data_IF_612360977005
#
_entry.id   IF_612360977005
#
_cell.length_a   1.000
_cell.length_b   1.000
_cell.length_c   1.000
_cell.angle_alpha   90.00
_cell.angle_beta   90.00
_cell.angle_gamma   90.00
#
_symmetry.space_group_name_H-M   'P 1'
#
loop_
_entity.id
_entity.type
_entity.pdbx_description
1 polymer ?
#
# COMPACT_ATOMS: atom_id res chain seq x y z
N UNK A 1 11.43 22.49 6.28
CA UNK A 1 10.38 20.58 6.27
C UNK A 1 11.57 20.10 4.90
N UNK A 2 12.41 19.08 5.36
CA UNK A 2 13.10 18.01 4.59
C UNK A 2 12.02 17.33 3.45
N UNK A 3 12.29 17.93 1.60
CA UNK A 3 11.58 17.48 0.41
C UNK A 3 11.68 16.08 0.66
N UNK A 4 10.66 15.32 0.63
CA UNK A 4 10.61 13.78 0.65
C UNK A 4 9.91 13.41 -0.46
N UNK A 5 10.57 14.10 -1.35
CA UNK A 5 10.31 13.28 -3.15
C UNK A 5 10.72 14.01 -4.11
N UNK A 6 9.72 14.19 -5.19
CA UNK A 6 9.83 14.68 -6.20
C UNK A 6 8.19 15.00 -6.43
N UNK A 7 7.77 16.21 -7.23
CA UNK A 7 6.07 17.08 -7.64
C UNK A 7 5.75 16.61 -8.47
N UNK A 8 5.07 15.37 -9.04
CA UNK A 8 4.11 15.44 -10.59
C UNK A 8 3.63 15.98 -10.36
N UNK A 9 2.86 16.82 -11.49
CA UNK A 9 1.47 17.93 -11.39
C UNK A 9 0.71 16.35 -12.54
N UNK A 10 -0.44 15.75 -11.83
CA UNK A 10 -1.09 14.85 -12.66
C UNK A 10 -2.46 15.70 -12.65
N UNK A 11 -3.10 16.01 -13.72
CA UNK A 11 -4.36 17.24 -13.67
C UNK A 11 -3.82 17.96 -13.37
N UNK A 12 -5.17 18.69 -11.75
CA UNK A 12 -5.29 19.51 -10.92
C UNK A 12 -4.94 18.58 -9.69
N UNK A 13 -3.89 17.77 -9.85
CA UNK A 13 -3.19 17.47 -7.96
C UNK A 13 -1.56 17.11 -8.36
N UNK A 14 -1.13 17.30 -6.78
CA UNK A 14 0.45 16.97 -7.18
C UNK A 14 0.49 15.88 -6.49
N UNK A 15 1.16 14.94 -7.07
CA UNK A 15 1.66 13.42 -7.03
C UNK A 15 3.08 13.70 -5.98
N UNK A 16 3.58 13.24 -4.87
CA UNK A 16 4.84 13.44 -4.86
C UNK A 16 5.17 11.95 -4.57
N UNK A 17 6.19 11.22 -5.69
CA UNK A 17 7.26 10.51 -5.06
C UNK A 17 8.39 10.65 -4.75
N UNK A 18 8.85 9.53 -4.30
CA UNK A 18 10.05 9.53 -3.28
C UNK A 18 10.92 8.62 -4.37
N UNK A 19 12.31 8.89 -4.34
CA UNK A 19 12.99 7.82 -5.12
C UNK A 19 14.28 8.01 -4.37
N UNK A 20 14.89 6.58 -4.34
CA UNK A 20 15.97 6.49 -3.70
C UNK A 20 17.13 5.14 -4.57
N UNK A 21 18.31 5.34 -4.32
CA UNK A 21 18.83 4.17 -5.19
C UNK A 21 19.31 4.25 -6.68
N UNK A 22 20.45 3.86 -7.39
CA UNK A 22 20.58 3.55 -8.36
C UNK A 22 20.59 2.27 -9.31
N UNK A 23 19.43 1.34 -8.86
CA UNK A 23 19.45 0.18 -9.63
C UNK A 23 18.42 0.49 -11.10
N UNK A 24 18.91 -0.63 -12.20
CA UNK A 24 18.18 -0.39 -13.76
C UNK A 24 16.84 -0.66 -13.48
N UNK A 25 16.29 -1.27 -12.26
CA UNK A 25 14.92 -2.18 -11.88
C UNK A 25 14.18 -0.88 -11.22
N UNK A 26 13.11 -0.29 -11.40
CA UNK A 26 12.27 0.41 -10.29
C UNK A 26 11.82 -0.63 -9.37
N UNK A 27 11.72 -0.66 -8.24
CA UNK A 27 10.52 -1.07 -7.00
C UNK A 27 9.61 0.27 -6.82
N UNK A 28 8.14 -0.29 -7.01
CA UNK A 28 7.28 0.67 -6.60
C UNK A 28 6.81 0.48 -5.11
N UNK A 29 6.59 0.93 -4.69
CA UNK A 29 6.11 0.82 -3.21
C UNK A 29 4.59 1.43 -3.33
N UNK A 30 3.00 0.66 -2.82
CA UNK A 30 1.84 1.36 -3.10
C UNK A 30 1.29 1.47 -1.98
N UNK A 31 0.63 2.54 -1.13
CA UNK A 31 0.30 2.33 -0.43
C UNK A 31 -1.01 1.88 -0.07
N UNK A 32 -1.22 1.25 1.04
CA UNK A 32 -2.19 0.53 1.47
C UNK A 32 -3.37 1.70 1.95
N UNK A 33 -4.67 1.83 2.45
CA UNK A 33 -5.58 2.28 2.96
C UNK A 33 -5.55 2.86 4.00
N UNK A 34 -5.42 4.28 4.37
CA UNK A 34 -5.25 5.29 5.37
C UNK A 34 -3.46 4.88 5.80
N UNK A 35 -2.70 4.75 5.39
CA UNK A 35 -1.63 4.97 5.23
C UNK A 35 -0.67 6.54 5.22
N UNK A 36 -0.76 7.46 6.23
CA UNK A 36 -1.03 8.64 6.28
C UNK A 36 0.73 9.17 5.67
N UNK A 37 1.33 8.61 5.56
CA UNK A 37 3.22 8.87 5.81
C UNK A 37 3.78 7.81 4.66
N UNK A 38 3.13 7.49 3.83
CA UNK A 38 3.68 6.30 2.57
C UNK A 38 5.32 5.99 2.61
N UNK A 39 5.75 7.07 2.31
CA UNK A 39 8.17 7.11 2.12
C UNK A 39 8.26 6.74 3.33
N UNK A 40 8.06 7.31 4.59
CA UNK A 40 8.42 7.01 6.35
C UNK A 40 7.93 5.45 6.47
N UNK A 41 6.61 5.35 6.15
CA UNK A 41 6.20 3.70 6.67
C UNK A 41 6.78 2.56 6.16
N UNK A 42 6.83 2.65 4.40
CA UNK A 42 8.13 2.02 4.14
C UNK A 42 9.38 1.54 4.15
N UNK A 43 10.48 3.13 4.70
CA UNK A 43 11.46 3.07 4.79
C UNK A 43 12.26 2.08 5.69
N UNK A 44 11.61 1.24 6.49
CA UNK A 44 12.84 0.21 7.35
C UNK A 44 12.15 -1.02 6.05
N UNK A 45 11.66 -1.71 4.96
CA UNK A 45 11.45 -2.29 3.69
C UNK A 45 12.35 -1.96 2.39
N UNK A 46 12.41 -0.93 2.15
CA UNK A 46 12.91 -0.07 0.77
C UNK A 46 14.30 -0.23 1.16
N UNK A 47 15.09 0.75 2.05
CA UNK A 47 15.92 1.08 2.47
C UNK A 47 17.28 -0.25 2.54
N UNK A 48 16.25 -1.09 2.73
CA UNK A 48 17.73 -3.08 2.67
C UNK A 48 17.33 -2.99 0.83
N UNK A 49 16.69 -2.87 0.13
CA UNK A 49 16.64 -3.15 -0.99
C UNK A 49 16.95 -2.01 -2.30
N UNK A 50 17.67 -0.86 -1.58
CA UNK A 50 17.65 0.77 -2.39
C UNK A 50 19.42 0.28 -3.11
N UNK A 51 20.43 -0.46 -2.35
CA UNK A 51 21.66 -0.89 -2.94
C UNK A 51 21.60 -1.78 -4.65
N UNK A 52 20.87 -2.22 -4.57
CA UNK A 52 20.55 -3.04 -6.03
C UNK A 52 19.50 -2.45 -6.58
N UNK A 53 18.37 -1.76 -6.08
CA UNK A 53 17.13 -1.45 -7.29
C UNK A 53 16.92 0.15 -6.94
N UNK A 54 16.77 0.46 -7.85
CA UNK A 54 16.00 1.74 -7.72
C UNK A 54 14.40 1.73 -6.60
N UNK A 55 14.56 2.42 -6.01
CA UNK A 55 12.87 2.66 -5.30
C UNK A 55 12.09 3.86 -5.58
N UNK A 56 10.95 3.76 -5.63
CA UNK A 56 9.48 4.49 -6.10
C UNK A 56 9.01 4.17 -4.72
N UNK A 57 8.43 5.09 -4.02
CA UNK A 57 7.34 5.26 -2.86
C UNK A 57 6.18 6.56 -3.48
N UNK A 58 4.81 5.96 -3.70
CA UNK A 58 4.09 6.97 -5.00
C UNK A 58 3.21 7.57 -3.60
N UNK A 59 3.23 8.54 -2.97
CA UNK A 59 2.29 9.27 -2.48
C UNK A 59 0.77 9.54 -3.33
N UNK A 60 -0.31 8.75 -2.94
CA UNK A 60 -1.31 8.85 -3.92
C UNK A 60 -1.69 10.02 -3.31
N UNK A 61 -2.99 10.85 -4.32
CA UNK A 61 -3.58 12.17 -3.80
C UNK A 61 -4.15 12.03 -2.45
N UNK A 62 -4.14 12.82 -1.50
CA UNK A 62 -4.41 12.89 -0.38
C UNK A 62 -3.64 12.16 0.68
N UNK A 63 -2.86 11.62 0.23
CA UNK A 63 -1.73 11.05 1.16
C UNK A 63 -0.28 11.37 1.01
N UNK A 64 0.26 11.22 2.28
CA UNK A 64 1.35 11.87 2.20
C UNK A 64 1.66 13.52 2.04
N UNK A 65 2.73 13.72 1.56
CA UNK A 65 2.80 15.11 0.95
C UNK A 65 2.33 15.25 -0.52
N UNK A 66 1.48 14.72 -0.82
CA UNK A 66 0.89 14.88 -2.42
C UNK A 66 -0.28 15.77 -1.80
N UNK A 67 -0.92 16.54 -3.15
CA UNK A 67 -2.41 17.12 -3.10
C UNK A 67 -3.34 16.69 -2.77
N UNK A 68 -4.62 17.05 -2.58
CA UNK A 68 -5.83 16.76 -2.51
C UNK A 68 -6.17 15.82 -3.94
N UNK A 69 -6.90 14.53 -3.70
CA UNK A 69 -7.75 14.26 -4.98
C UNK A 69 -8.70 14.91 -5.56
N UNK A 70 -8.81 14.76 -6.55
CA UNK A 70 -9.33 15.85 -7.65
C UNK A 70 -10.07 14.40 -8.27
N UNK A 71 -9.96 13.17 -8.07
CA UNK A 71 -11.02 12.42 -9.16
C UNK A 71 -11.33 11.32 -8.40
N UNK A 72 -12.16 10.81 -8.65
CA UNK A 72 -12.51 9.99 -7.94
C UNK A 72 -12.00 8.44 -7.93
N UNK A 73 -11.63 8.01 -6.69
CA UNK A 73 -10.93 7.14 -5.89
C UNK A 73 -11.12 5.54 -6.80
N UNK A 74 -11.49 5.02 -7.80
CA UNK A 74 -11.50 4.27 -8.48
C UNK A 74 -10.17 3.40 -9.11
N UNK A 75 -10.21 2.45 -9.03
CA UNK A 75 -8.94 1.53 -9.26
C UNK A 75 -8.29 2.06 -10.34
N UNK A 76 -9.05 2.29 -11.55
CA UNK A 76 -8.28 2.73 -12.80
C UNK A 76 -7.54 4.33 -12.45
N UNK A 77 -8.41 5.14 -11.78
CA UNK A 77 -7.70 6.55 -11.49
C UNK A 77 -6.72 6.73 -11.13
N UNK A 78 -6.35 5.45 -9.94
CA UNK A 78 -5.90 5.68 -8.88
C UNK A 78 -4.27 5.27 -9.60
N UNK A 79 -4.44 3.90 -10.55
CA UNK A 79 -3.21 3.63 -11.72
C UNK A 79 -2.99 4.28 -12.53
N UNK A 80 -3.90 5.61 -12.92
CA UNK A 80 -3.56 5.99 -14.23
C UNK A 80 -3.29 7.63 -13.60
N UNK A 81 -3.27 7.84 -12.42
CA UNK A 81 -2.45 9.07 -11.72
C UNK A 81 -1.15 8.43 -11.26
N UNK A 82 -1.08 7.42 -10.88
CA UNK A 82 0.39 6.70 -10.52
C UNK A 82 1.31 6.68 -11.81
N UNK A 83 0.86 6.40 -12.37
CA UNK A 83 1.90 6.11 -13.93
C UNK A 83 1.99 7.30 -14.66
N UNK A 84 1.19 8.60 -14.87
CA UNK A 84 0.95 9.60 -15.22
C UNK A 84 2.06 10.44 -14.58
N UNK A 85 2.20 10.34 -12.84
CA UNK A 85 3.41 10.58 -11.99
C UNK A 85 4.37 10.43 -12.55
N UNK A 86 4.31 8.90 -12.85
CA UNK A 86 6.36 8.21 -13.30
C UNK A 86 6.45 8.81 -14.45
N UNK A 87 5.72 8.49 -15.65
CA UNK A 87 6.32 9.48 -16.71
C UNK A 87 6.51 11.06 -16.58
N UNK A 88 5.87 11.61 -15.95
CA UNK A 88 6.70 13.36 -15.65
C UNK A 88 7.69 12.97 -15.08
N UNK A 89 7.92 12.35 -14.96
CA UNK A 89 9.31 12.42 -13.12
C UNK A 89 10.38 11.34 -14.07
N UNK A 90 10.10 10.48 -15.52
CA UNK A 90 11.23 10.70 -16.73
C UNK A 90 11.65 8.78 -15.71
N UNK A 91 10.57 8.37 -14.84
CA UNK A 91 10.73 6.73 -13.99
C UNK A 91 10.33 6.03 -15.34
N UNK A 92 11.00 5.04 -15.63
CA UNK A 92 10.56 4.09 -17.28
C UNK A 92 10.52 2.88 -16.49
N UNK A 93 8.89 2.11 -17.33
CA UNK A 93 9.32 0.58 -17.30
C UNK A 93 10.34 0.07 -17.51
N UNK A 94 10.08 -1.67 -17.47
CA UNK A 94 9.40 -2.22 -16.30
C UNK A 94 9.77 -2.33 -14.98
N UNK A 95 8.51 -2.13 -14.39
CA UNK A 95 8.29 -2.17 -12.87
C UNK A 95 8.36 -3.34 -12.04
N UNK A 96 9.02 -3.51 -10.96
CA UNK A 96 8.46 -4.32 -9.50
C UNK A 96 7.62 -3.54 -8.41
N UNK A 97 6.21 -3.89 -8.78
CA UNK A 97 5.25 -3.67 -7.94
C UNK A 97 5.05 -4.04 -6.67
N UNK A 98 5.27 -3.29 -5.54
CA UNK A 98 5.08 -3.32 -4.02
C UNK A 98 3.83 -2.94 -3.66
N UNK A 99 2.71 -3.83 -3.88
CA UNK A 99 1.97 -3.27 -3.22
C UNK A 99 1.52 -3.66 -1.36
N UNK A 100 1.07 -2.91 -0.68
CA UNK A 100 0.92 -2.99 0.73
C UNK A 100 -1.17 -2.98 0.72
N UNK A 101 -1.55 -3.97 1.68
CA UNK A 101 -2.90 -3.70 1.68
C UNK A 101 -3.88 -3.68 1.07
N UNK A 102 -4.50 -3.19 0.85
CA UNK A 102 -5.07 -1.84 -0.24
C UNK A 102 -5.19 -2.07 -1.60
N UNK A 103 -3.65 -1.47 -1.79
CA UNK A 103 -3.12 -1.56 -2.92
C UNK A 103 -2.83 -2.60 -4.22
N UNK A 104 -2.84 -3.46 -3.32
CA UNK A 104 -3.68 -5.21 -3.83
C UNK A 104 -4.05 -5.26 -5.31
N UNK A 105 -5.28 -4.35 -5.26
CA UNK A 105 -6.44 -4.08 -6.51
C UNK A 105 -5.84 -3.26 -7.08
N UNK A 106 -5.28 -2.08 -7.25
CA UNK A 106 -3.92 -1.50 -8.00
C UNK A 106 -3.15 -1.73 -8.46
N UNK A 107 -2.25 -2.94 -7.90
CA UNK A 107 -1.30 -3.80 -8.53
C UNK A 107 -1.74 -4.98 -9.33
N UNK A 108 -2.68 -5.64 -9.12
CA UNK A 108 -3.53 -6.70 -10.02
C UNK A 108 -3.75 -5.78 -11.11
N UNK A 109 -4.70 -4.69 -10.86
CA UNK A 109 -5.43 -4.19 -12.33
C UNK A 109 -4.18 -3.70 -12.68
N UNK A 110 -3.38 -2.71 -12.22
CA UNK A 110 -2.06 -2.44 -12.96
C UNK A 110 -1.46 -3.70 -13.91
N UNK A 111 -0.87 -4.83 -13.47
CA UNK A 111 -0.34 -5.99 -13.55
C UNK A 111 -0.93 -6.28 -15.26
N UNK A 112 -1.97 -6.38 -14.90
CA UNK A 112 -3.06 -7.48 -15.86
C UNK A 112 -3.35 -6.49 -17.22
N UNK A 113 -3.17 -4.96 -16.83
CA UNK A 113 -4.50 -4.05 -18.07
C UNK A 113 -2.54 -3.74 -18.87
N UNK A 114 -1.76 -3.63 -18.06
CA UNK A 114 -0.61 -3.02 -18.74
C UNK A 114 1.00 -4.30 -18.58
N UNK A 115 0.42 -5.24 -19.02
CA UNK A 115 1.83 -6.23 -18.67
C UNK A 115 3.17 -6.28 -19.13
N UNK A 116 3.44 -5.67 -19.99
CA UNK A 116 4.59 -4.55 -20.79
C UNK A 116 4.81 -3.78 -19.30
N UNK A 117 4.27 -2.92 -18.44
CA UNK A 117 5.22 -2.36 -17.73
C UNK A 117 5.43 -2.98 -16.40
N UNK A 118 5.10 -4.06 -15.97
CA UNK A 118 5.04 -4.95 -14.72
C UNK A 118 5.95 -6.12 -15.15
N UNK A 119 6.84 -6.06 -14.35
CA UNK A 119 8.65 -7.59 -14.57
C UNK A 119 7.41 -8.41 -13.24
N UNK A 120 7.19 -7.82 -12.59
CA UNK A 120 6.87 -8.73 -10.81
C UNK A 120 6.59 -8.20 -10.22
N UNK A 121 5.30 -8.93 -8.85
CA UNK A 121 4.93 -8.50 -8.22
C UNK A 121 5.32 -8.51 -6.78
N UNK A 122 5.48 -8.07 -5.58
CA UNK A 122 5.94 -7.81 -4.23
C UNK A 122 4.71 -7.75 -3.41
N UNK A 123 4.08 -9.04 -3.00
CA UNK A 123 3.00 -8.60 -2.17
C UNK A 123 3.10 -8.40 -0.88
N UNK A 124 3.17 -7.33 -0.31
CA UNK A 124 3.16 -7.00 1.41
C UNK A 124 1.57 -6.89 2.06
N UNK A 125 1.89 -7.73 2.18
CA UNK A 125 0.27 -8.50 2.98
C UNK A 125 -1.06 -7.36 2.09
N UNK A 126 -0.99 -7.62 1.14
CA UNK A 126 -1.33 -7.29 -0.37
C UNK A 126 -3.44 -7.46 -0.17
N UNK A 127 -4.08 -6.73 -0.03
CA UNK A 127 -5.35 -7.03 -0.58
C UNK A 127 -5.59 -7.89 -1.80
N UNK A 128 -6.66 -9.21 -1.61
CA UNK A 128 -6.96 -9.66 -2.90
C UNK A 128 -8.47 -9.88 -2.71
N UNK A 129 -9.21 -9.64 -4.57
CA UNK A 129 -9.97 -10.21 -4.33
C UNK A 129 -11.54 -11.14 -4.35
N UNK A 130 -10.46 -12.28 -3.71
CA UNK A 130 -11.30 -13.22 -3.39
C UNK A 130 -12.02 -12.79 -1.76
N UNK A 131 -10.94 -12.61 -0.83
CA UNK A 131 -10.93 -11.96 0.62
C UNK A 131 -12.34 -10.95 0.24
N UNK A 132 -11.98 -10.15 -0.46
CA UNK A 132 -13.59 -8.86 -0.31
C UNK A 132 -14.38 -9.19 -0.96
N UNK A 133 -14.54 -10.16 -2.13
CA UNK A 133 -15.72 -11.13 -2.22
C UNK A 133 -16.68 -11.40 -0.96
N UNK A 134 -15.52 -12.35 -0.04
CA UNK A 134 -15.86 -13.35 1.02
C UNK A 134 -16.63 -12.59 1.57
N UNK A 135 -16.09 -10.82 2.34
CA UNK A 135 -16.33 -9.90 3.19
C UNK A 135 -17.67 -9.34 2.47
N UNK A 136 -17.72 -9.07 1.70
CA UNK A 136 -18.97 -8.93 0.50
C UNK A 136 -20.29 -9.22 0.92
N UNK A 137 -20.33 -10.69 0.90
CA UNK A 137 -21.46 -11.42 1.64
C UNK A 137 -22.07 -12.15 2.84
N UNK A 138 -21.07 -10.86 3.62
CA UNK A 138 -21.43 -11.22 5.20
C UNK A 138 -21.64 -10.35 5.68
N UNK A 139 -21.00 -8.94 5.29
CA UNK A 139 -21.53 -7.16 5.11
C UNK A 139 -22.30 -6.88 4.90
N UNK A 140 -23.88 -6.68 5.45
CA UNK A 140 -24.86 -5.57 4.02
C UNK A 140 -23.98 -4.40 3.91
N UNK A 141 -24.24 -3.52 2.53
CA UNK A 141 -23.86 -2.20 2.22
C UNK A 141 -23.99 -0.75 3.15
N UNK A 142 -25.06 -1.26 3.78
CA UNK A 142 -25.48 0.01 4.39
C UNK A 142 -25.03 -0.38 5.96
N UNK A 143 -24.69 -1.20 6.07
CA UNK A 143 -23.47 -1.44 7.23
C UNK A 143 -22.15 -1.02 7.65
N UNK A 144 -21.34 -1.23 6.17
CA UNK A 144 -20.67 -0.90 5.73
C UNK A 144 -19.90 0.80 5.81
N UNK A 145 -21.20 0.80 5.26
CA UNK A 145 -21.29 3.03 5.01
C UNK A 145 -21.28 3.54 6.21
N UNK A 146 -22.01 2.69 7.21
CA UNK A 146 -22.16 3.41 8.25
C UNK A 146 -20.87 3.52 9.23
N UNK A 147 -19.94 1.85 8.85
CA UNK A 147 -18.85 1.50 9.86
C UNK A 147 -17.89 2.55 9.25
N UNK A 148 -18.04 2.71 7.59
CA UNK A 148 -17.17 4.26 6.79
C UNK A 148 -17.27 5.57 7.64
N UNK A 149 -18.66 6.09 7.86
CA UNK A 149 -18.67 7.09 8.33
C UNK A 149 -18.83 6.95 9.67
N UNK A 150 -18.60 6.01 10.53
CA UNK A 150 -18.19 6.09 12.53
C UNK A 150 -16.75 6.27 12.17
N UNK A 151 -16.05 5.73 11.40
CA UNK A 151 -14.47 5.54 11.28
C UNK A 151 -14.18 7.17 10.51
N UNK A 152 -14.66 7.75 9.43
CA UNK A 152 -14.62 9.56 9.41
C UNK A 152 -14.72 10.35 10.64
N UNK A 153 -15.81 10.13 11.45
CA UNK A 153 -16.32 10.93 12.65
C UNK A 153 -14.89 10.80 13.69
N UNK A 154 -14.12 9.44 13.57
CA UNK A 154 -13.19 9.27 14.46
C UNK A 154 -11.77 9.83 14.32
N UNK A 155 -11.22 9.66 13.09
CA UNK A 155 -10.56 10.30 12.41
C UNK A 155 -10.25 11.79 12.10
N UNK A 156 -11.30 12.03 11.80
CA UNK A 156 -11.33 13.66 11.98
C UNK A 156 -11.01 14.11 13.72
N UNK A 157 -11.97 13.73 14.48
CA UNK A 157 -11.06 13.76 16.07
C UNK A 157 -9.55 12.94 16.16
N UNK A 158 -9.56 12.58 16.03
CA UNK A 158 -7.90 12.07 15.75
C UNK A 158 -6.89 12.90 15.48
N UNK A 159 -7.25 13.52 14.17
CA UNK A 159 -6.71 14.61 13.94
C UNK A 159 -6.29 16.08 14.22
N UNK A 160 -7.41 16.24 15.18
CA UNK A 160 -7.30 17.39 16.24
C UNK A 160 -6.33 17.66 17.04
N UNK A 161 -5.14 16.07 17.25
CA UNK A 161 -4.33 15.92 18.29
C UNK A 161 -4.42 16.16 19.28
N UNK A 162 -5.86 15.93 19.93
CA UNK A 162 -6.60 15.61 21.13
C UNK A 162 -5.88 14.49 22.16
N UNK A 163 -6.95 14.84 23.49
CA UNK A 163 -6.61 13.82 24.46
C UNK A 163 -7.01 12.17 23.06
N UNK A 164 -7.61 12.66 22.72
CA UNK A 164 -7.66 11.16 21.85
C UNK A 164 -7.16 10.84 21.27
N UNK A 165 -6.52 11.79 20.26
CA UNK A 165 -4.84 10.75 19.66
C UNK A 165 -3.69 10.59 20.72
N UNK A 166 -3.78 10.63 21.60
CA UNK A 166 -2.98 10.29 22.57
C UNK A 166 -3.34 9.13 22.96
N UNK A 167 -4.06 9.00 23.57
CA UNK A 167 -5.27 7.59 24.33
C UNK A 167 -5.35 6.02 22.94
N UNK A 168 -5.41 6.65 22.09
CA UNK A 168 -5.21 5.68 20.76
C UNK A 168 -4.09 5.81 19.93
N UNK A 169 -2.65 6.52 20.28
CA UNK A 169 -1.53 6.25 20.06
C UNK A 169 -1.23 5.65 18.84
N UNK A 170 -1.49 4.33 19.76
CA UNK A 170 -1.03 2.81 19.08
C UNK A 170 -1.86 1.86 18.57
N UNK A 171 -3.05 2.57 18.36
CA UNK A 171 -3.98 2.31 17.55
C UNK A 171 -4.28 2.73 16.04
N UNK A 172 -3.56 4.20 16.28
CA UNK A 172 -3.46 4.95 15.11
C UNK A 172 -1.78 5.24 14.27
N UNK A 173 -1.43 6.33 14.66
CA UNK A 173 -0.49 6.84 14.16
C UNK A 173 0.49 5.87 14.58
N UNK A 174 1.16 5.04 15.95
CA UNK A 174 2.02 4.10 16.20
C UNK A 174 1.41 3.02 16.13
N UNK A 175 0.96 2.52 14.87
CA UNK A 175 -0.10 1.29 14.84
C UNK A 175 1.42 0.80 14.20
N UNK A 176 2.10 0.97 13.60
CA UNK A 176 3.62 -0.10 12.65
C UNK A 176 4.52 -0.26 13.69
N UNK A 177 4.52 0.69 15.02
CA UNK A 177 5.28 0.79 15.90
C UNK A 177 6.63 1.46 15.34
N UNK A 178 6.48 2.10 13.99
CA UNK A 178 7.54 3.18 13.87
C UNK A 178 8.47 4.19 14.62
N UNK A 179 7.19 4.86 15.57
CA UNK A 179 7.76 5.74 16.57
C UNK A 179 8.46 5.24 17.60
N UNK A 180 8.26 4.13 18.21
CA UNK A 180 9.00 3.65 18.98
C UNK A 180 10.24 3.03 18.56
N UNK A 181 10.81 2.43 17.40
CA UNK A 181 11.94 2.00 16.68
C UNK A 181 12.72 3.20 16.35
N UNK A 182 13.59 1.86 15.72
CA UNK A 182 15.16 2.72 15.50
C UNK A 182 15.14 2.63 13.79
N UNK A 183 14.26 2.59 13.40
CA UNK A 183 14.21 2.70 12.01
C UNK A 183 13.75 4.02 11.21
N UNK A 184 13.44 4.56 12.36
CA UNK A 184 13.50 6.18 11.59
C UNK A 184 14.13 7.34 12.83
N UNK A 185 14.91 7.88 12.21
CA UNK A 185 15.65 9.51 13.11
C UNK A 185 14.11 10.02 13.91
N UNK A 186 14.99 10.63 14.97
CA UNK A 186 14.21 11.58 15.81
C UNK A 186 13.20 12.50 14.86
N UNK A 187 13.94 13.53 14.10
CA UNK A 187 13.29 14.17 12.95
C UNK A 187 12.01 13.72 12.25
N UNK A 188 12.56 12.13 11.72
CA UNK A 188 11.74 11.77 10.77
C UNK A 188 10.98 11.23 11.27
N UNK A 189 10.66 10.66 12.75
CA UNK A 189 9.63 10.34 13.77
C UNK A 189 8.44 11.54 13.87
N UNK A 190 9.19 13.40 14.02
CA UNK A 190 8.31 14.53 13.88
C UNK A 190 7.65 14.40 12.63
N UNK A 191 8.40 14.36 11.73
CA UNK A 191 7.92 14.49 10.08
C UNK A 191 6.81 13.31 9.83
N UNK A 192 6.72 11.82 10.42
CA UNK A 192 5.83 11.19 10.15
C UNK A 192 4.54 11.67 11.10
N UNK A 193 4.72 12.16 12.12
CA UNK A 193 3.35 12.14 13.06
C UNK A 193 2.99 13.47 12.07
N UNK A 194 3.58 14.42 11.86
CA UNK A 194 3.00 15.59 11.13
C UNK A 194 1.99 15.49 10.36
N UNK A 195 2.66 14.76 9.12
CA UNK A 195 2.13 13.75 7.82
C UNK A 195 1.46 13.18 7.83
N UNK A 196 1.23 11.72 8.75
CA UNK A 196 -0.01 11.10 9.00
C UNK A 196 -0.84 11.80 10.05
N UNK A 197 -0.96 12.69 10.76
CA UNK A 197 -2.59 13.32 11.35
C UNK A 197 -2.84 14.60 10.25
N UNK A 198 -2.35 14.92 9.21
CA UNK A 198 -3.05 15.96 7.83
C UNK A 198 -3.31 14.85 7.41
N UNK A 199 -3.27 13.52 6.93
CA UNK A 199 -3.91 12.79 6.19
C UNK A 199 -4.83 11.72 6.39
N UNK A 200 -4.92 11.59 7.81
CA UNK A 200 -5.28 10.21 8.32
C UNK A 200 -7.28 10.79 8.23
N UNK A 201 -7.64 11.70 8.29
CA UNK A 201 -9.31 11.97 7.93
C UNK A 201 -9.17 12.58 6.67
N UNK A 202 -8.28 12.20 5.58
CA UNK A 202 -8.46 13.12 3.93
C UNK A 202 -9.72 12.31 3.33
N UNK A 203 -10.48 12.80 2.82
CA UNK A 203 -11.99 12.72 1.75
C UNK A 203 -11.24 11.32 0.77
N UNK A 204 -9.75 11.16 0.07
CA UNK A 204 -9.68 10.34 -0.54
C UNK A 204 -9.40 8.87 0.15
N UNK A 205 -9.08 8.57 1.52
CA UNK A 205 -9.51 7.53 2.50
C UNK A 205 -10.41 6.57 2.76
N UNK A 206 -11.56 7.40 2.83
CA UNK A 206 -12.76 7.23 2.86
C UNK A 206 -13.38 7.08 1.70
N UNK A 207 -13.21 7.78 0.51
CA UNK A 207 -13.55 7.26 -0.87
C UNK A 207 -13.29 5.71 -1.16
N UNK A 208 -11.46 5.54 -1.11
CA UNK A 208 -11.25 4.43 -1.30
C UNK A 208 -11.57 2.95 -0.33
N UNK A 209 -12.42 3.43 0.98
CA UNK A 209 -13.14 2.59 2.06
C UNK A 209 -14.72 2.75 0.85
N UNK A 210 -14.95 3.27 0.49
CA UNK A 210 -16.27 2.93 0.31
C UNK A 210 -16.27 2.26 -1.14
N UNK A 211 -15.31 2.82 -1.76
CA UNK A 211 -14.98 2.10 -3.14
C UNK A 211 -14.24 0.38 -3.26
N UNK A 212 -14.09 0.37 -1.73
CA UNK A 212 -13.21 -1.35 -1.80
C UNK A 212 -13.68 -2.25 -2.85
N UNK A 213 -15.23 -2.31 -2.66
CA UNK A 213 -15.53 -3.61 -3.25
C UNK A 213 -16.03 -3.67 -4.70
N UNK A 214 -15.90 -1.95 -5.35
CA UNK A 214 -16.16 -1.86 -6.44
C UNK A 214 -14.68 -2.03 -7.06
N UNK A 215 -14.12 -1.34 -6.66
CA UNK A 215 -12.47 -1.63 -6.93
C UNK A 215 -11.91 -2.91 -6.98
N UNK A 216 -12.06 -3.91 -5.99
CA UNK A 216 -11.76 -5.63 -5.67
C UNK A 216 -12.26 -6.28 -7.04
N UNK A 217 -13.19 -5.73 -7.09
CA UNK A 217 -14.58 -6.57 -8.08
C UNK A 217 -13.94 -6.31 -9.59
N UNK A 218 -13.43 -5.07 -9.92
CA UNK A 218 -12.63 -3.90 -11.35
C UNK A 218 -11.37 -5.04 -11.48
N UNK A 219 -10.49 -5.29 -10.31
CA UNK A 219 -9.23 -5.99 -10.27
C UNK A 219 -9.41 -7.42 -10.32
N UNK A 220 -9.91 -8.17 -9.91
CA UNK A 220 -10.59 -9.52 -10.20
C UNK A 220 -11.57 -9.40 -11.91
N UNK A 221 -11.98 -8.75 -12.19
CA UNK A 221 -12.08 -8.65 -13.43
C UNK A 221 -11.24 -8.78 -14.33
N UNK A 222 -10.06 -8.73 -14.44
CA UNK A 222 -8.90 -8.87 -14.96
C UNK A 222 -8.05 -10.08 -15.09
N UNK A 223 -8.52 -10.89 -14.26
CA UNK A 223 -8.31 -11.86 -13.80
C UNK A 223 -7.09 -12.44 -12.78
N UNK A 224 -6.52 -13.49 -12.69
CA UNK A 224 -5.40 -13.35 -11.54
C UNK A 224 -3.97 -12.97 -12.18
N UNK A 225 -2.81 -12.72 -11.44
CA UNK A 225 -1.73 -12.12 -12.14
C UNK A 225 -1.09 -13.55 -12.69
N UNK A 226 -0.70 -12.30 -13.96
CA UNK A 226 0.48 -13.43 -14.85
C UNK A 226 1.53 -12.88 -14.80
N UNK A 227 2.43 -11.32 -14.03
CA UNK A 227 3.67 -12.03 -14.15
C UNK A 227 4.34 -12.48 -12.84
N UNK A 228 5.42 -13.22 -12.50
CA UNK A 228 5.77 -13.37 -11.26
C UNK A 228 5.47 -12.82 -10.78
N UNK A 229 4.90 -13.51 -9.05
CA UNK A 229 4.66 -12.88 -7.75
C UNK A 229 5.17 -13.22 -6.62
N UNK A 230 5.70 -12.67 -5.66
CA UNK A 230 6.08 -13.60 -4.46
C UNK A 230 5.16 -12.65 -3.09
N UNK A 231 4.13 -13.49 -1.96
CA UNK A 231 3.62 -12.83 -1.07
C UNK A 231 4.28 -13.21 0.36
N UNK A 232 4.57 -12.50 1.04
CA UNK A 232 4.40 -12.32 2.13
C UNK A 232 2.73 -11.58 3.12
N UNK A 233 2.25 -12.65 3.66
CA UNK A 233 1.21 -13.05 4.26
C UNK A 233 0.92 -13.30 5.54
N UNK A 234 0.10 -12.37 6.31
CA UNK A 234 0.24 -11.74 7.65
C UNK A 234 -0.34 -12.69 8.83
N UNK A 235 -0.57 -12.89 9.64
CA UNK A 235 -1.90 -13.72 10.77
C UNK A 235 -2.68 -12.93 10.86
N UNK A 236 -3.27 -12.12 10.28
CA UNK A 236 -4.26 -10.87 10.31
C UNK A 236 -5.66 -11.40 10.37
N UNK A 237 -6.65 -11.40 11.43
CA UNK A 237 -7.56 -12.07 11.82
C UNK A 237 -8.82 -11.01 11.13
N UNK A 238 -9.47 -11.53 10.22
CA UNK A 238 -10.73 -10.53 9.43
C UNK A 238 -12.07 -11.41 9.61
N UNK A 239 -12.82 -10.79 9.47
CA UNK A 239 -14.61 -11.20 9.86
C UNK A 239 -15.23 -11.72 8.98
N UNK A 240 -14.73 -12.77 8.39
CA UNK A 240 -14.88 -13.37 7.79
C UNK A 240 -15.48 -15.23 7.88
N UNK A 241 -16.28 -15.44 7.96
CA UNK A 241 -16.74 -16.83 9.14
C UNK A 241 -16.26 -17.45 7.89
N UNK A 242 -15.18 -18.95 8.11
CA UNK A 242 -14.49 -20.25 7.13
C UNK A 242 -13.74 -19.73 6.11
N UNK A 243 -12.97 -18.35 6.19
CA UNK A 243 -12.06 -18.15 5.58
C UNK A 243 -11.39 -17.12 6.22
N UNK A 244 -9.66 -17.71 6.76
CA UNK A 244 -8.85 -16.66 6.80
C UNK A 244 -8.08 -15.87 5.76
N UNK A 245 -7.31 -14.60 6.40
CA UNK A 245 -6.48 -14.12 5.36
C UNK A 245 -5.50 -15.17 4.47
N UNK A 246 -4.83 -15.65 5.65
CA UNK A 246 -3.75 -16.77 4.89
C UNK A 246 -4.56 -17.34 3.91
N UNK A 247 -5.60 -18.36 4.20
CA UNK A 247 -6.25 -19.36 3.24
C UNK A 247 -6.46 -18.48 2.27
N UNK A 248 -7.36 -17.75 1.93
CA UNK A 248 -7.95 -16.44 0.86
C UNK A 248 -6.03 -16.27 0.21
N UNK A 249 -5.04 -15.76 0.82
CA UNK A 249 -3.90 -15.66 0.09
C UNK A 249 -3.40 -16.95 -0.86
N UNK A 250 -3.45 -18.11 -0.17
CA UNK A 250 -2.89 -19.13 -0.29
C UNK A 250 -3.67 -19.32 -1.32
N UNK A 251 -5.28 -19.57 -1.57
CA UNK A 251 -6.03 -19.76 -2.96
C UNK A 251 -5.41 -18.71 -4.08
N UNK A 252 -5.54 -17.81 -3.79
CA UNK A 252 -5.22 -16.81 -5.04
C UNK A 252 -3.33 -17.55 -5.58
N UNK A 253 -2.66 -17.52 -4.48
CA UNK A 253 -1.40 -17.04 -4.63
C UNK A 253 -1.30 -18.64 -5.89
N UNK A 254 -1.86 -20.08 -5.27
CA UNK A 254 -1.75 -21.07 -6.20
C UNK A 254 -2.90 -20.88 -7.82
N UNK A 255 -3.47 -19.50 -7.82
CA UNK A 255 -3.67 -19.44 -9.06
C UNK A 255 -3.29 -18.65 -10.18
N UNK A 256 -1.94 -18.19 -9.25
CA UNK A 256 -1.15 -17.30 -10.05
C UNK A 256 0.19 -17.93 -9.90
N UNK A 257 0.40 -19.04 -9.83
CA UNK A 257 1.94 -19.72 -9.09
C UNK A 257 2.82 -18.73 -8.41
N UNK A 258 2.03 -17.99 -7.04
CA UNK A 258 2.92 -17.25 -6.66
C UNK A 258 3.59 -18.15 -5.33
N UNK A 259 5.24 -17.28 -5.28
CA UNK A 259 5.81 -17.48 -4.04
C UNK A 259 4.73 -17.18 -2.83
N UNK A 260 4.49 -18.24 -1.63
CA UNK A 260 3.54 -17.47 -0.65
C UNK A 260 4.69 -17.90 0.64
N UNK A 261 4.90 -16.64 1.31
CA UNK A 261 5.45 -16.50 2.85
C UNK A 261 4.45 -16.22 3.81
N UNK A 262 3.94 -17.16 4.41
CA UNK A 262 3.32 -16.98 5.85
C UNK A 262 3.92 -16.84 7.05
N UNK A 263 3.36 -15.53 7.31
CA UNK A 263 4.26 -14.78 7.98
C UNK A 263 3.50 -14.51 9.25
N UNK A 264 3.89 -14.71 10.81
CA UNK A 264 3.35 -14.98 12.26
C UNK A 264 3.48 -13.65 12.94
N UNK A 265 3.20 -12.58 12.07
CA UNK A 265 3.30 -11.19 12.15
C UNK A 265 1.54 -10.70 11.75
N UNK A 266 1.65 -8.94 12.74
CA UNK A 266 0.18 -8.56 12.23
C UNK A 266 0.61 -7.94 10.97
N UNK A 267 -0.50 -7.02 10.63
CA UNK A 267 -1.01 -6.36 8.98
C UNK A 267 0.27 -5.56 8.55
N UNK A 268 1.14 -4.66 9.75
CA UNK A 268 2.19 -3.72 9.79
C UNK A 268 3.34 -4.76 9.98
N UNK A 269 3.63 -5.52 9.08
CA UNK A 269 4.56 -6.48 9.22
C UNK A 269 6.05 -5.87 9.00
N UNK A 270 5.77 -5.27 7.84
CA UNK A 270 6.91 -4.46 7.08
C UNK A 270 7.83 -3.23 8.08
N UNK A 271 6.56 -2.98 9.05
CA UNK A 271 7.46 -1.90 9.93
C UNK A 271 7.83 -2.65 11.56
N UNK A 272 7.50 -4.22 11.47
CA UNK A 272 7.65 -5.13 12.74
C UNK A 272 9.31 -5.85 12.13
N UNK A 273 9.33 -6.31 11.40
CA UNK A 273 10.11 -7.40 11.06
C UNK A 273 10.95 -6.98 9.19
N UNK A 274 11.32 -5.43 9.04
CA UNK A 274 11.59 -5.72 8.04
C UNK A 274 12.86 -6.24 7.20
N UNK A 275 13.47 -6.60 8.34
CA UNK A 275 14.80 -7.77 7.84
C UNK A 275 14.66 -8.43 7.06
N UNK A 276 13.49 -9.40 7.61
CA UNK A 276 12.99 -10.74 7.05
C UNK A 276 12.45 -10.31 5.61
N UNK A 277 11.01 -9.65 5.48
CA UNK A 277 10.60 -8.99 4.51
C UNK A 277 11.17 -8.25 3.40
N UNK A 278 12.37 -7.97 3.54
CA UNK A 278 13.44 -7.25 2.72
C UNK A 278 14.20 -8.75 2.14
N UNK A 279 14.27 -9.31 2.93
CA UNK A 279 15.47 -10.91 2.67
C UNK A 279 14.39 -11.59 1.75
N UNK A 280 13.41 -12.10 2.03
CA UNK A 280 12.29 -12.68 1.52
C UNK A 280 11.99 -12.29 -0.45
N UNK A 281 12.03 -10.58 -0.16
CA UNK A 281 11.88 -10.44 -1.53
C UNK A 281 12.62 -10.41 -2.53
N UNK A 282 14.23 -9.93 -1.53
CA UNK A 282 15.57 -9.99 -2.45
C UNK A 282 15.75 -11.74 -2.95
N UNK A 283 15.26 -12.63 -2.31
CA UNK A 283 15.63 -13.63 -2.47
C UNK A 283 15.00 -14.27 -3.65
N UNK A 284 13.56 -13.64 -3.78
CA UNK A 284 12.46 -13.78 -4.82
C UNK A 284 13.16 -13.35 -6.43
N UNK A 285 13.73 -11.81 -5.75
CA UNK A 285 14.40 -11.21 -7.36
C UNK A 285 16.00 -11.89 -7.76
N UNK A 286 16.53 -12.17 -7.01
CA UNK A 286 17.21 -13.22 -7.08
C UNK A 286 17.08 -14.28 -8.60
N UNK A 287 15.96 -14.98 -8.05
CA UNK A 287 15.77 -16.16 -9.14
C UNK A 287 15.29 -16.11 -10.24
N UNK A 288 14.66 -14.65 -10.42
CA UNK A 288 13.73 -13.91 -11.77
C UNK A 288 15.22 -13.51 -12.54
N UNK A 289 16.26 -12.80 -11.85
CA UNK A 289 17.22 -12.66 -12.37
C UNK A 289 18.30 -13.56 -13.14
N UNK A 290 18.28 -14.60 -12.26
CA UNK A 290 19.11 -16.01 -13.03
C UNK A 290 18.87 -16.96 -14.01
N UNK A 291 17.26 -16.53 -14.68
CA UNK A 291 16.35 -16.71 -15.67
C UNK A 291 16.83 -16.27 -17.02
#
# INVERSE_FOLDING_TARGET
>A
MQRYGSIARVNDTEINVYTEGNGNTTIIFLAGSGVGCPVLEYKPVYRRMSDRYRIAVIEKAGYGLSGDATTERTVENLVEESRAALRILNIRPPYILAPHSYSGFEAIWWANTYPEEVKAVLGLDMGLPNMMRAQAKEIPEEKKKAMVGKTRVLMHKIAKRGLLAKILRNKTVNASGLLDSNELSSEEKKVYEEVYYKNIASEAVFQESILAEKNAAKADSTGYLKCPACFAVSNMKVPVKGLSWQQAAKEYAEHCNAELHMINEGHMMHAKIPVEIAGLFLSFLNTLESI
#
